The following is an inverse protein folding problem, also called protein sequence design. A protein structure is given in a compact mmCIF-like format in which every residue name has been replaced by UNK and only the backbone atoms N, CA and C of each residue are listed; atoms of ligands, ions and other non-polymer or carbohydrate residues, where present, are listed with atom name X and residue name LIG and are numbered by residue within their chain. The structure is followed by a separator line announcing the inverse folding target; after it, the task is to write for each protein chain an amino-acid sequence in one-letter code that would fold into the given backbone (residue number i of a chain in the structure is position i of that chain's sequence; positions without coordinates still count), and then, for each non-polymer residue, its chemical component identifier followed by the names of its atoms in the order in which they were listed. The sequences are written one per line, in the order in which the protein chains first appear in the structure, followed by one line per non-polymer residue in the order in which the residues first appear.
data_IF_384053452859
#
_entry.id   IF_384053452859
#
_cell.length_a   1.000
_cell.length_b   1.000
_cell.length_c   1.000
_cell.angle_alpha   90.00
_cell.angle_beta   90.00
_cell.angle_gamma   90.00
#
_symmetry.space_group_name_H-M   'P 1'
#
loop_
_entity.id
_entity.type
_entity.pdbx_description
1 polymer ?
#
# COMPACT_ATOMS: atom_id res chain seq x y z
N UNK A 1 11.31 -1.66 -2.64
CA UNK A 1 12.62 -1.82 -1.43
C UNK A 1 13.53 -3.16 -1.92
N UNK A 2 13.26 -4.20 -0.96
CA UNK A 2 13.50 -5.03 -0.93
C UNK A 2 13.90 -6.29 -2.03
N UNK A 3 13.26 -6.45 -2.09
CA UNK A 3 12.55 -7.78 -3.04
C UNK A 3 12.54 -7.02 -4.57
N UNK A 4 12.56 -5.73 -4.82
CA UNK A 4 12.38 -5.02 -6.25
C UNK A 4 13.41 -5.78 -7.35
N UNK A 5 14.40 -6.15 -6.95
CA UNK A 5 15.79 -6.47 -8.11
C UNK A 5 16.05 -7.87 -8.31
N UNK A 6 14.74 -8.99 -7.27
CA UNK A 6 14.68 -10.13 -7.36
C UNK A 6 13.93 -10.88 -8.45
N UNK A 7 13.99 -12.09 -9.20
CA UNK A 7 13.67 -12.49 -10.15
C UNK A 7 11.71 -12.42 -9.70
N UNK A 8 11.38 -12.71 -8.54
CA UNK A 8 10.33 -12.72 -8.05
C UNK A 8 9.54 -11.10 -8.74
N UNK A 9 10.35 -10.56 -7.76
CA UNK A 9 9.93 -9.00 -7.70
C UNK A 9 10.12 -8.64 -9.32
N UNK A 10 10.90 -9.27 -10.35
CA UNK A 10 10.90 -8.89 -11.41
C UNK A 10 9.70 -9.13 -12.13
N UNK A 11 9.50 -10.76 -11.85
CA UNK A 11 8.27 -11.66 -12.48
C UNK A 11 6.69 -10.16 -12.01
N UNK A 12 6.87 -9.86 -10.27
CA UNK A 12 5.59 -9.38 -10.22
C UNK A 12 5.47 -7.71 -10.89
N UNK A 13 6.19 -7.35 -11.00
CA UNK A 13 6.35 -5.91 -12.27
C UNK A 13 6.49 -5.95 -13.52
N UNK A 14 6.87 -7.21 -14.13
CA UNK A 14 7.13 -7.38 -15.37
C UNK A 14 8.29 -6.84 -16.08
N UNK A 15 9.68 -6.59 -15.50
CA UNK A 15 10.90 -5.26 -15.72
C UNK A 15 11.62 -6.53 -15.70
N UNK A 16 12.55 -6.05 -16.69
CA UNK A 16 13.83 -6.68 -16.71
C UNK A 16 14.40 -6.39 -15.83
N UNK A 17 16.19 -6.70 -16.08
CA UNK A 17 17.12 -6.38 -14.89
C UNK A 17 17.60 -5.05 -15.11
N UNK A 18 17.63 -4.82 -16.03
CA UNK A 18 18.65 -3.84 -16.19
C UNK A 18 17.36 -2.43 -15.90
N UNK A 19 16.21 -2.64 -15.92
CA UNK A 19 14.78 -1.83 -15.64
C UNK A 19 15.04 -1.88 -14.01
N UNK A 20 14.62 -2.88 -13.27
CA UNK A 20 14.76 -3.10 -12.11
C UNK A 20 15.78 -2.18 -11.41
N UNK A 21 17.11 -2.00 -11.63
CA UNK A 21 18.12 -2.07 -11.66
C UNK A 21 18.58 -0.11 -11.25
N UNK A 22 18.06 0.46 -12.67
CA UNK A 22 17.32 2.00 -12.59
C UNK A 22 16.60 2.52 -12.09
N UNK A 23 15.21 2.05 -11.51
CA UNK A 23 14.18 2.23 -10.95
C UNK A 23 14.05 1.63 -9.15
N UNK A 24 15.41 1.11 -8.78
CA UNK A 24 15.58 0.44 -7.26
C UNK A 24 15.09 1.35 -6.57
N UNK A 25 16.00 2.84 -6.42
CA UNK A 25 15.89 4.17 -5.91
C UNK A 25 14.40 4.63 -5.39
N UNK A 26 13.74 4.45 -6.59
CA UNK A 26 12.27 5.18 -7.07
C UNK A 26 11.19 3.96 -6.12
N UNK A 27 11.57 2.69 -6.12
CA UNK A 27 10.94 1.42 -5.73
C UNK A 27 10.94 1.33 -4.15
N UNK A 28 12.20 1.96 -4.30
CA UNK A 28 12.71 2.38 -2.34
C UNK A 28 12.07 3.23 -1.34
N UNK A 29 11.87 4.12 -2.18
CA UNK A 29 10.88 5.11 -2.10
C UNK A 29 9.55 5.54 -1.81
N UNK A 30 8.98 4.81 -2.76
CA UNK A 30 7.25 3.97 -2.95
C UNK A 30 7.16 3.22 -1.64
N UNK A 31 8.01 2.15 -1.38
CA UNK A 31 7.99 1.20 -0.13
C UNK A 31 8.02 2.42 0.92
N UNK A 32 9.02 3.14 1.15
CA UNK A 32 8.96 3.92 2.41
C UNK A 32 8.02 4.59 3.08
N UNK A 33 7.32 5.38 1.55
CA UNK A 33 5.70 6.01 1.98
C UNK A 33 4.48 4.43 2.24
N UNK A 34 4.91 3.58 1.64
CA UNK A 34 3.85 2.61 1.92
C UNK A 34 3.94 2.20 3.45
N UNK A 35 5.62 2.16 3.74
CA UNK A 35 5.83 2.28 5.63
C UNK A 35 4.78 2.91 6.09
N UNK A 36 5.01 4.22 5.85
CA UNK A 36 4.54 5.08 6.71
C UNK A 36 3.01 5.46 6.82
N UNK A 37 2.08 5.06 5.58
CA UNK A 37 0.59 4.36 5.71
C UNK A 37 0.45 3.24 6.17
N UNK A 38 1.39 2.38 6.34
CA UNK A 38 0.96 1.06 7.82
C UNK A 38 1.43 1.46 9.06
N UNK A 39 2.29 2.13 9.43
CA UNK A 39 2.46 2.85 11.01
C UNK A 39 1.56 3.49 11.34
N UNK A 40 0.60 4.56 10.28
CA UNK A 40 -0.13 5.29 10.76
C UNK A 40 -1.53 4.35 10.63
N UNK A 41 -1.76 3.06 10.23
CA UNK A 41 -2.71 2.01 10.51
C UNK A 41 -2.23 1.27 12.03
N UNK A 42 -1.16 1.13 11.82
CA UNK A 42 -1.04 0.53 13.59
C UNK A 42 -1.18 1.22 15.08
N UNK A 43 -0.54 2.78 14.58
CA UNK A 43 -0.88 3.37 15.46
C UNK A 43 -2.53 3.69 15.95
N UNK A 44 -3.47 3.95 14.88
CA UNK A 44 -4.76 4.17 14.95
C UNK A 44 -5.35 2.55 16.00
N UNK A 45 -4.61 1.54 15.24
CA UNK A 45 -5.09 0.52 16.13
C UNK A 45 -4.59 0.25 17.34
N UNK A 46 -3.56 0.46 17.67
CA UNK A 46 -2.74 0.70 19.17
C UNK A 46 -3.33 1.88 20.27
N UNK A 47 -4.45 2.88 19.31
CA UNK A 47 -4.31 4.19 20.01
C UNK A 47 -5.35 3.70 21.57
N UNK A 48 -4.92 4.44 22.44
CA UNK A 48 -5.74 4.10 23.98
C UNK A 48 -6.75 4.88 24.22
N UNK A 49 -7.33 5.81 22.90
CA UNK A 49 -8.74 6.03 22.53
C UNK A 49 -9.09 5.46 21.35
N UNK A 50 -10.20 4.65 21.70
CA UNK A 50 -11.01 3.85 20.46
C UNK A 50 -11.44 4.70 19.16
N UNK A 51 -12.42 5.64 19.96
CA UNK A 51 -12.94 6.55 18.65
C UNK A 51 -11.86 7.30 18.09
N UNK A 52 -10.63 7.55 18.50
CA UNK A 52 -9.73 8.44 17.62
C UNK A 52 -8.99 7.37 16.89
N UNK A 53 -8.51 6.33 17.56
CA UNK A 53 -7.92 5.01 16.86
C UNK A 53 -8.85 4.90 15.32
N UNK A 54 -9.83 4.71 15.66
CA UNK A 54 -10.56 4.42 14.59
C UNK A 54 -10.73 5.28 13.40
N UNK A 55 -10.58 6.59 13.74
CA UNK A 55 -10.71 7.80 12.81
C UNK A 55 -9.26 7.72 12.17
N UNK A 56 -8.61 7.28 12.47
CA UNK A 56 -7.15 7.64 12.04
C UNK A 56 -6.97 6.07 10.97
N UNK A 57 -7.32 5.08 11.68
CA UNK A 57 -7.50 3.99 10.71
C UNK A 57 -8.51 3.92 9.61
N UNK A 58 -9.36 5.09 9.35
CA UNK A 58 -10.31 5.25 8.25
C UNK A 58 -9.80 6.43 7.29
N UNK A 59 -8.70 7.57 7.96
CA UNK A 59 -8.61 8.11 6.99
C UNK A 59 -6.99 7.25 6.10
N UNK A 60 -6.14 6.77 7.15
CA UNK A 60 -4.85 5.95 5.97
C UNK A 60 -5.65 4.57 5.07
N UNK A 61 -6.72 3.94 5.46
CA UNK A 61 -8.06 3.03 4.84
C UNK A 61 -8.32 3.90 3.25
N UNK A 62 -8.85 5.22 3.75
CA UNK A 62 -8.98 6.05 2.65
C UNK A 62 -7.82 6.50 2.10
N UNK A 63 -6.97 6.69 2.52
CA UNK A 63 -5.85 7.00 1.31
C UNK A 63 -5.36 5.81 0.81
N UNK A 64 -5.17 4.70 1.32
CA UNK A 64 -5.01 3.44 0.55
C UNK A 64 -5.85 2.79 -0.86
N UNK A 65 -6.94 3.20 -0.85
CA UNK A 65 -7.90 3.29 -1.10
C UNK A 65 -7.74 4.22 -2.58
N UNK A 66 -7.58 5.28 -2.45
CA UNK A 66 -7.31 6.43 -2.99
C UNK A 66 -6.20 5.42 -4.07
N UNK A 67 -5.11 5.67 -3.84
CA UNK A 67 -3.80 5.35 -4.23
C UNK A 67 -4.10 4.07 -5.09
N UNK A 68 -4.98 2.89 -4.45
CA UNK A 68 -5.06 1.56 -5.48
C UNK A 68 -5.88 1.84 -6.08
N UNK A 69 -6.82 2.93 -6.37
CA UNK A 69 -7.32 2.99 -7.61
C UNK A 69 -6.75 3.76 -8.29
N UNK A 70 -6.02 4.87 -8.14
CA UNK A 70 -5.05 5.44 -8.93
C UNK A 70 -3.81 4.40 -9.43
N UNK A 71 -3.52 3.37 -9.09
CA UNK A 71 -2.31 2.68 -9.07
C UNK A 71 -3.29 1.59 -10.12
N UNK A 72 -4.53 0.91 -9.81
CA UNK A 72 -5.15 0.08 -10.69
C UNK A 72 -5.00 0.76 -12.46
N UNK A 73 -5.61 2.11 -12.36
CA UNK A 73 -5.99 2.71 -13.62
C UNK A 73 -4.78 3.07 -14.22
N UNK A 74 -3.46 3.09 -13.64
CA UNK A 74 -2.35 3.42 -14.69
C UNK A 74 -1.01 2.78 -13.95
N UNK A 75 -0.65 1.89 -13.18
CA UNK A 75 0.62 0.76 -13.10
C UNK A 75 -0.05 -0.75 -13.55
N UNK A 76 -0.43 -1.44 -12.81
CA UNK A 76 -0.98 -2.40 -12.61
C UNK A 76 -2.57 -2.49 -12.09
N UNK A 77 -3.76 -3.45 -13.04
CA UNK A 77 -4.56 -3.90 -12.34
C UNK A 77 -5.20 -4.61 -11.59
N UNK A 78 -4.25 -5.90 -11.46
CA UNK A 78 -4.19 -6.20 -10.10
C UNK A 78 -4.09 -5.55 -8.73
N UNK A 79 -3.40 -4.55 -8.63
CA UNK A 79 -3.49 -3.48 -7.44
C UNK A 79 -5.01 -3.29 -6.95
N UNK A 80 -5.98 -3.20 -7.65
CA UNK A 80 -7.43 -3.24 -7.41
C UNK A 80 -7.36 -4.09 -6.11
N UNK A 81 -7.14 -5.64 -7.17
CA UNK A 81 -7.36 -6.73 -5.79
C UNK A 81 -6.61 -6.99 -4.79
N UNK A 82 -5.29 -6.69 -4.40
CA UNK A 82 -4.28 -6.80 -3.75
C UNK A 82 -4.48 -5.74 -2.72
N UNK A 83 -4.66 -4.83 -3.35
CA UNK A 83 -4.75 -3.74 -2.36
C UNK A 83 -6.07 -2.84 -2.34
N UNK A 84 -6.39 -2.45 -3.74
CA UNK A 84 -7.82 -1.94 -3.12
C UNK A 84 -8.89 -2.71 -2.07
N UNK A 85 -9.29 -4.09 -2.41
CA UNK A 85 -10.03 -4.82 -1.95
C UNK A 85 -9.82 -5.24 -0.56
N UNK A 86 -8.49 -5.49 0.05
CA UNK A 86 -8.61 -5.64 1.63
C UNK A 86 -8.71 -4.33 2.01
N UNK A 87 -8.15 -3.14 1.15
CA UNK A 87 -8.61 -2.04 2.18
C UNK A 87 -9.97 -1.38 2.62
N UNK A 88 -11.08 -1.63 1.05
CA UNK A 88 -12.17 -1.63 0.70
C UNK A 88 -12.86 -2.50 2.53
N UNK A 89 -12.43 -3.67 2.37
CA UNK A 89 -12.83 -4.56 3.21
C UNK A 89 -12.81 -3.95 4.53
N UNK A 90 -11.37 -3.50 5.04
CA UNK A 90 -11.09 -3.38 6.48
C UNK A 90 -11.45 -1.80 7.04
N UNK A 91 -11.88 -0.99 5.93
CA UNK A 91 -12.79 0.29 5.76
C UNK A 91 -14.25 -0.13 6.38
N UNK A 92 -15.02 -1.39 5.91
CA UNK A 92 -16.29 -1.92 6.23
C UNK A 92 -16.37 -2.01 7.31
N UNK A 93 -15.40 -3.21 7.69
CA UNK A 93 -14.81 -3.45 9.47
C UNK A 93 -15.25 -2.35 10.32
N UNK A 94 -14.35 -1.52 10.26
CA UNK A 94 -14.23 -0.40 11.22
C UNK A 94 -15.53 0.54 10.87
N UNK A 95 -15.89 0.48 9.62
CA UNK A 95 -17.58 1.31 10.11
C UNK A 95 -18.82 0.66 10.49
N UNK A 96 -18.76 -0.70 10.62
CA UNK A 96 -19.82 -1.68 11.16
C UNK A 96 -20.05 -2.32 12.87
#
# INVERSE_FOLDING_TARGET
MFLWTTPRGMKTFGTTKEEAAVTKPLAANQGLYNGFLAAGIIWGLVHPNAQTGESIVIFFMICVLIAALYGGATVKRSIWLVQGLPALIALISVLL
#
